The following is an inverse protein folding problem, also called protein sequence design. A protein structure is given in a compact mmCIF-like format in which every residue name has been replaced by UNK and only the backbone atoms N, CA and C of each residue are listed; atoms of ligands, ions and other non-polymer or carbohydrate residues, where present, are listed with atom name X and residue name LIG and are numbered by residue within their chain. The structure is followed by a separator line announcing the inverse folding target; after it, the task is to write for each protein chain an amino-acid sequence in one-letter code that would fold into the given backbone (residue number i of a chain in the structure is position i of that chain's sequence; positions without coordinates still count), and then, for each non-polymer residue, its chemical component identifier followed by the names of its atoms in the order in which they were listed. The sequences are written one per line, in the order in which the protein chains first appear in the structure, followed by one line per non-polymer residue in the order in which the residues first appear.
data_IF_112697738667
#
_entry.id   IF_112697738667
#
_cell.length_a   1.000
_cell.length_b   1.000
_cell.length_c   1.000
_cell.angle_alpha   90.00
_cell.angle_beta   90.00
_cell.angle_gamma   90.00
#
_symmetry.space_group_name_H-M   'P 1'
#
loop_
_entity.id
_entity.type
_entity.pdbx_description
1 polymer ?
#
# COMPACT_ATOMS: atom_id res chain seq x y z
N UNK A 1 57.97 11.70 1.61
CA UNK A 1 56.82 11.78 2.70
C UNK A 1 55.88 13.09 1.92
N UNK A 2 54.32 12.77 1.76
CA UNK A 2 53.49 14.33 0.93
C UNK A 2 52.04 13.69 2.23
N UNK A 3 52.22 15.01 2.93
CA UNK A 3 50.65 15.61 3.52
C UNK A 3 49.82 15.39 3.28
N UNK A 4 49.10 13.83 2.84
CA UNK A 4 47.38 14.34 2.35
C UNK A 4 46.59 14.68 3.72
N UNK A 5 46.21 16.13 3.71
CA UNK A 5 45.48 16.78 4.44
C UNK A 5 43.97 16.13 4.04
N UNK A 6 43.28 15.34 4.87
CA UNK A 6 41.87 15.82 5.54
C UNK A 6 40.50 16.16 4.50
N UNK A 7 39.87 15.00 3.99
CA UNK A 7 38.63 15.35 3.80
C UNK A 7 37.61 13.98 4.70
N UNK A 8 36.81 14.51 6.24
CA UNK A 8 35.91 13.78 6.50
C UNK A 8 35.53 13.38 5.28
N UNK A 9 34.99 12.48 5.14
CA UNK A 9 33.46 11.83 3.92
C UNK A 9 32.26 12.04 5.24
N UNK A 10 31.60 13.16 4.95
CA UNK A 10 30.43 13.01 5.48
C UNK A 10 29.61 12.14 4.82
N UNK A 11 29.24 10.35 5.39
CA UNK A 11 28.50 10.22 5.27
C UNK A 11 27.36 10.51 5.66
N UNK A 12 26.57 11.23 5.15
CA UNK A 12 24.94 12.17 5.72
C UNK A 12 24.36 10.74 5.73
N UNK A 13 23.52 10.44 6.72
CA UNK A 13 22.84 9.81 7.55
C UNK A 13 21.70 10.17 7.43
N UNK A 14 21.19 9.29 5.75
CA UNK A 14 20.31 8.97 5.39
C UNK A 14 19.69 8.50 6.50
N UNK A 15 19.26 8.72 7.82
CA UNK A 15 18.48 8.26 8.41
C UNK A 15 17.38 8.83 6.94
N UNK A 16 16.93 7.83 6.13
CA UNK A 16 15.27 7.69 6.32
C UNK A 16 14.15 7.47 7.68
N UNK A 17 13.50 8.33 8.00
CA UNK A 17 12.22 7.65 8.78
C UNK A 17 11.55 6.92 7.76
N UNK A 18 12.24 5.36 8.21
CA UNK A 18 11.56 4.48 7.92
C UNK A 18 10.15 4.68 8.84
N UNK A 19 9.44 5.70 8.83
CA UNK A 19 8.05 5.52 9.10
C UNK A 19 7.65 3.77 8.39
N UNK A 20 7.98 3.05 8.96
CA UNK A 20 7.28 1.64 9.19
C UNK A 20 6.44 2.03 9.92
N UNK A 21 5.26 2.29 9.03
CA UNK A 21 3.82 1.86 9.64
C UNK A 21 3.95 0.51 10.41
N UNK A 22 4.69 0.60 11.39
CA UNK A 22 4.48 -0.88 12.28
C UNK A 22 3.33 -1.69 12.36
N UNK A 23 2.59 -1.98 11.36
CA UNK A 23 1.52 -2.65 11.13
C UNK A 23 1.37 -3.80 11.81
N UNK A 24 1.71 -3.98 12.97
CA UNK A 24 1.42 -5.04 13.73
C UNK A 24 -0.24 -5.52 13.44
N UNK A 25 -0.23 -6.33 12.43
CA UNK A 25 -1.44 -7.35 12.42
C UNK A 25 -1.73 -7.30 13.83
N UNK A 26 -2.29 -7.55 14.44
CA UNK A 26 -2.58 -7.38 15.75
C UNK A 26 -4.21 -6.93 15.70
N UNK A 27 -5.32 -8.31 15.64
CA UNK A 27 -6.77 -8.26 15.79
C UNK A 27 -7.69 -7.69 15.22
N UNK A 28 -8.22 -8.94 14.54
CA UNK A 28 -9.78 -9.44 14.91
C UNK A 28 -10.71 -8.31 15.20
N UNK A 29 -11.47 -8.28 14.22
CA UNK A 29 -12.85 -8.03 14.70
C UNK A 29 -13.42 -6.58 15.32
N UNK A 30 -14.13 -5.59 14.35
CA UNK A 30 -15.17 -5.08 14.74
C UNK A 30 -16.20 -5.26 12.66
N UNK A 31 -17.22 -5.67 13.26
CA UNK A 31 -18.26 -5.62 12.23
C UNK A 31 -18.76 -4.08 11.70
N UNK A 32 -17.90 -3.49 10.61
CA UNK A 32 -18.88 -2.81 9.64
C UNK A 32 -18.51 -4.23 8.33
N UNK A 33 -19.51 -4.08 7.74
CA UNK A 33 -19.75 -4.34 6.39
C UNK A 33 -18.82 -4.19 5.58
N UNK A 34 -17.17 -3.80 5.11
CA UNK A 34 -16.53 -3.22 4.40
C UNK A 34 -15.38 -3.05 4.38
N UNK A 35 -14.50 -2.94 3.63
CA UNK A 35 -12.88 -2.25 4.23
C UNK A 35 -12.73 -0.75 4.86
N UNK A 36 -11.99 -0.76 5.33
CA UNK A 36 -11.52 0.27 5.91
C UNK A 36 -10.56 0.79 5.21
N UNK A 37 -10.55 2.69 5.87
CA UNK A 37 -9.09 3.38 5.02
C UNK A 37 -7.70 2.71 5.68
N UNK A 38 -7.78 2.33 7.13
CA UNK A 38 -6.20 1.67 7.66
C UNK A 38 -6.10 0.49 7.06
N UNK A 39 -7.02 -0.20 6.28
CA UNK A 39 -6.85 -1.59 5.48
C UNK A 39 -6.00 -1.54 4.19
N UNK A 40 -7.00 -0.61 3.67
CA UNK A 40 -6.58 0.32 2.76
C UNK A 40 -4.90 0.42 2.02
N UNK A 41 -4.88 1.44 3.45
CA UNK A 41 -3.39 1.95 3.49
C UNK A 41 -2.82 0.78 3.93
N UNK A 42 -2.64 -0.18 4.64
CA UNK A 42 -2.05 -1.45 4.82
C UNK A 42 -1.59 -2.08 3.70
N UNK A 43 -2.45 -2.42 2.71
CA UNK A 43 -2.51 -2.83 1.69
C UNK A 43 -1.84 -2.28 0.48
N UNK A 44 -2.16 -1.06 0.41
CA UNK A 44 -1.42 -0.53 -0.57
C UNK A 44 0.53 0.15 0.03
N UNK A 45 0.67 0.18 1.04
CA UNK A 45 2.13 -0.17 1.17
C UNK A 45 2.22 -1.37 1.00
N UNK A 46 1.75 -2.11 1.57
CA UNK A 46 2.23 -3.43 0.98
C UNK A 46 2.53 -3.89 -0.43
N UNK A 47 1.94 -3.09 -1.33
CA UNK A 47 1.71 -3.39 -3.05
C UNK A 47 3.05 -2.09 -3.58
N UNK A 48 3.17 -1.35 -3.08
CA UNK A 48 4.13 -0.31 -2.77
C UNK A 48 5.22 -0.68 -3.10
N UNK A 49 5.29 -1.28 -1.97
CA UNK A 49 7.26 -2.22 -1.76
C UNK A 49 7.10 -3.33 -1.75
N UNK A 50 6.05 -3.74 -2.29
CA UNK A 50 6.43 -5.21 -3.51
C UNK A 50 6.91 -4.54 -4.66
N UNK A 51 6.37 -3.98 -4.98
CA UNK A 51 6.33 -3.18 -6.70
C UNK A 51 8.04 -2.24 -6.55
N UNK A 52 8.23 -1.54 -5.71
CA UNK A 52 9.62 -0.73 -5.67
C UNK A 52 10.44 -2.01 -5.57
N UNK A 53 10.44 -3.36 -5.03
CA UNK A 53 11.70 -4.36 -5.08
C UNK A 53 11.68 -5.12 -6.89
N UNK A 54 10.77 -4.93 -6.92
CA UNK A 54 10.53 -5.35 -8.94
C UNK A 54 11.23 -4.33 -9.73
N UNK A 55 10.65 -2.89 -9.45
CA UNK A 55 10.72 -2.35 -10.70
C UNK A 55 12.24 -1.46 -9.79
N UNK A 56 12.45 -1.40 -9.39
CA UNK A 56 12.80 -0.12 -8.20
C UNK A 56 12.36 0.97 -7.65
N UNK A 57 12.84 1.35 -6.74
CA UNK A 57 12.57 2.46 -5.75
C UNK A 57 11.72 3.78 -7.10
N UNK A 58 10.76 4.31 -6.58
CA UNK A 58 10.23 5.41 -7.43
C UNK A 58 10.03 4.92 -9.12
N UNK A 59 9.67 4.02 -9.81
CA UNK A 59 9.16 3.49 -10.81
C UNK A 59 7.45 4.10 -10.96
N UNK A 60 7.94 4.83 -11.97
CA UNK A 60 6.52 5.37 -12.92
C UNK A 60 4.97 4.38 -12.93
N UNK A 61 5.75 2.94 -12.60
CA UNK A 61 4.58 1.59 -12.63
C UNK A 61 3.99 1.90 -11.27
N UNK A 62 4.41 2.07 -10.22
CA UNK A 62 4.21 1.70 -8.32
C UNK A 62 3.91 2.70 -8.22
N UNK A 63 3.70 4.39 -8.75
CA UNK A 63 3.52 5.51 -8.71
C UNK A 63 1.99 5.41 -8.15
N UNK A 64 1.08 5.05 -8.63
CA UNK A 64 -0.62 4.83 -7.86
C UNK A 64 -0.51 3.74 -6.46
N UNK A 65 0.81 3.09 -5.92
CA UNK A 65 0.26 2.75 -5.07
C UNK A 65 1.02 3.92 -3.75
N UNK A 66 2.39 3.93 -4.25
CA UNK A 66 2.91 5.46 -3.79
C UNK A 66 2.14 6.84 -2.98
N UNK A 67 1.16 7.08 -4.25
CA UNK A 67 0.20 8.41 -4.27
C UNK A 67 -0.62 7.98 -3.01
N UNK A 68 -1.31 6.32 -2.85
CA UNK A 68 -2.36 6.19 -1.62
C UNK A 68 -1.17 6.25 -0.33
N UNK A 69 -0.52 5.46 -0.38
CA UNK A 69 0.61 5.48 0.87
C UNK A 69 0.68 6.59 1.60
N UNK A 70 1.26 7.76 0.52
CA UNK A 70 1.27 9.25 0.95
C UNK A 70 0.20 9.68 0.79
N UNK A 71 -0.92 9.35 0.78
CA UNK A 71 -1.84 10.23 1.42
C UNK A 71 -2.91 9.28 2.57
N UNK A 72 -2.38 8.55 2.96
CA UNK A 72 -2.53 7.37 4.25
C UNK A 72 -2.08 8.12 5.49
N UNK A 73 -0.11 8.75 4.99
CA UNK A 73 0.11 9.20 6.11
C UNK A 73 -0.17 10.57 6.60
N UNK A 74 -1.02 11.25 5.89
CA UNK A 74 -1.66 12.21 5.94
C UNK A 74 -3.17 12.63 6.16
N UNK A 75 -3.69 11.60 6.36
CA UNK A 75 -4.93 10.47 7.08
C UNK A 75 -6.15 11.60 5.94
N UNK A 76 -5.78 11.21 4.46
CA UNK A 76 -6.65 12.40 3.23
C UNK A 76 -7.71 10.88 2.67
N UNK A 77 -7.31 9.59 3.38
CA UNK A 77 -8.25 8.17 3.02
C UNK A 77 -9.40 8.33 3.85
N UNK A 78 -10.41 8.36 3.52
CA UNK A 78 -11.11 7.82 3.96
C UNK A 78 -12.37 6.21 3.63
N UNK A 79 -12.98 6.19 4.88
CA UNK A 79 -13.64 4.46 4.97
C UNK A 79 -15.06 4.25 4.06
N UNK A 80 -15.04 5.64 3.47
CA UNK A 80 -16.05 5.85 2.48
C UNK A 80 -15.63 5.90 1.01
N UNK A 81 -14.36 6.41 0.69
CA UNK A 81 -13.52 6.17 -0.37
C UNK A 81 -12.85 4.39 -0.24
N UNK A 82 -12.56 3.90 0.70
CA UNK A 82 -11.57 2.92 0.87
C UNK A 82 -12.09 1.73 -0.19
N UNK A 83 -13.18 0.95 -0.52
CA UNK A 83 -13.65 0.19 -1.34
C UNK A 83 -13.41 1.10 -2.59
N UNK A 84 -13.75 1.61 -3.22
CA UNK A 84 -13.41 2.06 -4.48
C UNK A 84 -12.28 2.20 -4.82
N UNK A 85 -11.43 2.74 -3.80
CA UNK A 85 -9.84 2.51 -4.04
C UNK A 85 -9.10 1.28 -4.01
N UNK A 86 -9.93 0.17 -2.88
CA UNK A 86 -9.10 -1.30 -3.35
C UNK A 86 -9.25 -2.07 -4.30
N UNK A 87 -10.48 -1.37 -5.17
CA UNK A 87 -10.75 -2.15 -6.69
C UNK A 87 -10.08 -1.26 -7.21
N UNK A 88 -9.68 -0.01 -7.47
CA UNK A 88 -8.60 0.53 -8.45
C UNK A 88 -6.86 0.14 -7.92
N UNK A 89 -7.06 0.05 -6.85
CA UNK A 89 -5.42 -0.49 -6.27
C UNK A 89 -5.10 -1.81 -7.53
N UNK A 90 -6.19 -2.58 -6.69
CA UNK A 90 -5.93 -3.89 -6.64
C UNK A 90 -5.73 -4.20 -8.57
N UNK A 91 -6.84 -3.87 -9.34
CA UNK A 91 -6.82 -3.34 -10.70
C UNK A 91 -5.19 -3.10 -11.86
N UNK A 92 -4.94 -1.95 -10.59
CA UNK A 92 -3.70 -1.61 -11.23
C UNK A 92 -2.14 -2.74 -11.22
N UNK A 93 -2.49 -3.09 -9.56
CA UNK A 93 -1.93 -4.39 -9.47
C UNK A 93 -1.97 -5.73 -10.38
N UNK A 94 -2.96 -6.04 -9.98
CA UNK A 94 -3.42 -6.95 -11.59
C UNK A 94 -2.76 -6.51 -13.10
N UNK A 95 -2.60 -5.61 -13.70
CA UNK A 95 -1.93 -5.22 -14.85
C UNK A 95 -0.34 -4.63 -14.35
N UNK A 96 0.29 -5.22 -13.44
CA UNK A 96 1.62 -4.56 -13.18
C UNK A 96 1.93 -6.45 -13.21
N UNK A 97 1.39 -7.30 -12.11
CA UNK A 97 2.06 -8.52 -11.76
C UNK A 97 1.35 -9.59 -12.72
N UNK A 98 -0.13 -9.12 -12.93
CA UNK A 98 -1.05 -10.40 -13.43
C UNK A 98 -2.51 -10.44 -12.65
N UNK A 99 -3.23 -11.14 -13.00
CA UNK A 99 -4.34 -11.70 -12.40
C UNK A 99 -3.70 -12.60 -10.75
N UNK A 100 -4.44 -12.58 -9.73
CA UNK A 100 -4.06 -13.68 -9.05
C UNK A 100 -2.50 -13.34 -7.99
N UNK A 101 -2.26 -12.09 -8.73
CA UNK A 101 -0.64 -12.34 -8.56
C UNK A 101 -0.17 -12.69 -6.86
N UNK A 102 0.72 -12.99 -5.62
CA UNK A 102 0.70 -12.99 -4.54
C UNK A 102 0.90 -11.13 -4.17
N UNK A 103 1.66 -11.16 -4.83
CA UNK A 103 2.09 -8.85 -4.96
C UNK A 103 1.05 -8.31 -4.60
N UNK A 104 -0.32 -8.78 -4.76
CA UNK A 104 -1.40 -8.35 -5.10
C UNK A 104 -2.54 -8.89 -4.14
N UNK A 105 -2.80 -10.25 -3.19
CA UNK A 105 -3.33 -10.71 -2.65
C UNK A 105 -3.68 -10.06 -1.28
N UNK A 106 -2.85 -8.60 -1.02
CA UNK A 106 -3.30 -7.92 0.33
C UNK A 106 -4.20 -6.90 0.05
N UNK A 107 -4.58 -6.77 -1.33
CA UNK A 107 -5.29 -5.35 -2.09
C UNK A 107 -6.53 -6.24 -2.36
N UNK A 108 -6.60 -7.30 -3.15
CA UNK A 108 -7.38 -8.68 -2.92
C UNK A 108 -8.31 -8.80 -2.11
N UNK A 109 -7.74 -9.13 -0.67
CA UNK A 109 -8.01 -9.40 0.41
C UNK A 109 -9.30 -8.24 1.10
N UNK A 110 -8.75 -6.90 0.71
CA UNK A 110 -9.59 -5.77 1.09
C UNK A 110 -11.06 -5.33 0.08
N UNK A 111 -10.42 -5.92 -1.31
CA UNK A 111 -11.57 -5.62 -2.25
C UNK A 111 -12.29 -6.82 -1.74
N UNK A 112 -11.97 -7.85 -1.27
CA UNK A 112 -13.13 -9.11 -1.22
C UNK A 112 -13.79 -8.62 0.11
N UNK A 113 -13.39 -7.86 0.70
CA UNK A 113 -14.03 -7.60 2.17
C UNK A 113 -14.84 -6.07 2.14
N UNK A 114 -15.08 -5.59 0.80
CA UNK A 114 -15.85 -4.69 0.40
C UNK A 114 -17.28 -5.02 -0.03
N UNK A 115 -18.41 -4.59 0.46
CA UNK A 115 -19.89 -4.95 0.32
C UNK A 115 -19.63 -4.82 -1.31
N UNK A 116 -20.03 -5.61 -1.69
CA UNK A 116 -20.50 -6.28 -3.40
C UNK A 116 -21.74 -5.20 -3.29
N UNK A 117 -22.33 -4.64 -4.31
CA UNK A 117 -23.54 -3.49 -4.68
C UNK A 117 -24.37 -4.48 -5.25
N UNK A 118 -24.10 -5.51 -5.21
CA UNK A 118 -25.02 -6.93 -5.85
C UNK A 118 -25.73 -7.31 -4.26
N UNK A 119 -26.50 -6.39 -3.49
CA UNK A 119 -27.39 -7.30 -3.39
C UNK A 119 -28.76 -7.73 -4.48
N UNK A 120 -28.60 -8.45 -5.23
CA UNK A 120 -29.35 -9.22 -5.89
C UNK A 120 -29.96 -10.25 -4.41
N UNK A 121 -31.26 -9.05 -4.54
CA UNK A 121 -32.56 -9.97 -3.65
C UNK A 121 -32.87 -11.57 -4.12
N UNK A 122 -32.30 -12.30 -3.58
CA UNK A 122 -33.26 -13.55 -4.11
C UNK A 122 -34.13 -14.16 -3.05
N UNK A 123 -35.33 -13.24 -3.86
CA UNK A 123 -36.48 -13.75 -3.25
C UNK A 123 -36.81 -14.92 -3.67
N UNK A 124 -37.30 -16.14 -3.31
CA UNK A 124 -37.83 -17.29 -3.13
C UNK A 124 -38.43 -17.87 -1.99
#
# INVERSE_FOLDING_TARGET
MRLFTKRPALLLTLALPLLACDGMVENRSQGGDGATAEEICAAAEAADDKCEVVHGGDADECKPFDDIDEACEVNEVNDADACPLADALDEECEALFGEDAPECSELDAVDESCPDSEEEDDGA
#
